data_IF_946972441232
#
_entry.id   IF_946972441232
#
_cell.length_a   1.000
_cell.length_b   1.000
_cell.length_c   1.000
_cell.angle_alpha   90.00
_cell.angle_beta   90.00
_cell.angle_gamma   90.00
#
_symmetry.space_group_name_H-M   'P 1'
#
loop_
_entity.id
_entity.type
_entity.pdbx_description
1 polymer ?
#
# COMPACT_ATOMS: atom_id res chain seq x y z
N UNK A 1 4.02 0.83 2.43
CA UNK A 1 3.96 1.89 1.96
C UNK A 1 4.94 2.21 0.68
N UNK A 2 4.57 2.13 -0.65
CA UNK A 2 5.27 2.40 -2.11
C UNK A 2 5.40 4.09 -2.03
N UNK A 3 6.62 4.28 -1.77
CA UNK A 3 6.80 5.86 -1.94
C UNK A 3 8.42 5.45 -3.47
N UNK A 4 7.97 5.50 -4.60
CA UNK A 4 8.76 5.72 -5.56
C UNK A 4 9.15 7.14 -5.76
N UNK A 5 10.27 7.91 -5.66
CA UNK A 5 10.58 8.85 -6.11
C UNK A 5 10.83 8.99 -7.34
N UNK A 6 9.39 9.73 -8.01
CA UNK A 6 9.30 10.48 -9.41
C UNK A 6 10.80 11.42 -9.55
N UNK A 7 12.27 10.84 -10.23
CA UNK A 7 13.12 11.69 -11.31
C UNK A 7 12.84 11.45 -11.96
N UNK A 8 12.18 12.70 -12.65
CA UNK A 8 12.25 13.58 -13.30
C UNK A 8 13.54 13.74 -14.41
N UNK A 9 13.09 12.82 -15.68
CA UNK A 9 14.04 12.70 -16.59
C UNK A 9 14.93 13.94 -17.01
N UNK A 10 15.70 14.26 -17.34
CA UNK A 10 16.71 14.88 -18.29
C UNK A 10 17.93 14.24 -18.68
N UNK A 11 16.96 13.67 -20.05
CA UNK A 11 17.96 13.42 -21.10
C UNK A 11 18.64 14.56 -21.71
N UNK A 12 20.07 14.58 -21.90
CA UNK A 12 20.94 15.60 -22.53
C UNK A 12 21.86 14.81 -23.18
N UNK A 13 21.55 14.93 -24.69
CA UNK A 13 22.62 13.69 -25.18
C UNK A 13 23.52 14.38 -25.34
N UNK A 14 24.86 14.11 -25.64
CA UNK A 14 25.81 14.26 -26.59
C UNK A 14 26.53 12.54 -26.53
N UNK A 15 27.02 12.62 -28.11
CA UNK A 15 27.44 11.46 -28.23
C UNK A 15 28.86 11.95 -29.07
N UNK A 16 29.88 11.03 -29.15
CA UNK A 16 31.04 10.16 -29.75
C UNK A 16 32.05 9.22 -29.28
N UNK A 17 32.07 8.64 -29.89
CA UNK A 17 32.72 7.19 -30.23
C UNK A 17 34.36 7.06 -29.21
N UNK A 18 33.99 5.56 -28.48
CA UNK A 18 35.38 5.51 -28.30
C UNK A 18 35.56 4.05 -27.74
N UNK A 19 36.46 3.42 -28.92
CA UNK A 19 36.18 1.30 -28.42
C UNK A 19 36.10 0.88 -27.28
N UNK A 20 35.67 -0.43 -27.28
CA UNK A 20 35.73 -1.75 -26.57
C UNK A 20 36.13 -1.53 -25.63
N UNK A 21 35.54 -1.88 -23.86
CA UNK A 21 35.37 -3.29 -23.28
C UNK A 21 34.16 -3.74 -23.00
N UNK A 22 33.38 -4.62 -23.08
CA UNK A 22 32.22 -5.08 -22.94
C UNK A 22 32.21 -5.85 -21.48
N UNK A 23 32.63 -5.17 -20.63
CA UNK A 23 32.93 -5.55 -19.13
C UNK A 23 31.35 -6.52 -19.27
N UNK A 24 31.57 -7.57 -19.46
CA UNK A 24 30.73 -8.76 -18.91
C UNK A 24 30.37 -8.55 -17.34
N UNK A 25 29.99 -7.48 -16.20
CA UNK A 25 29.12 -7.06 -15.03
C UNK A 25 28.52 -8.81 -15.29
N UNK A 26 29.20 -9.77 -14.13
CA UNK A 26 28.49 -10.81 -13.83
C UNK A 26 26.73 -10.28 -13.72
N UNK A 27 26.49 -11.06 -14.40
CA UNK A 27 24.93 -11.04 -14.39
C UNK A 27 24.81 -11.81 -12.92
N UNK A 28 24.39 -11.26 -12.50
CA UNK A 28 24.04 -11.66 -10.57
C UNK A 28 23.14 -12.70 -11.16
N UNK A 29 23.86 -13.88 -10.93
CA UNK A 29 22.66 -15.23 -11.23
C UNK A 29 21.95 -15.01 -10.11
N UNK A 30 20.58 -15.01 -10.59
CA UNK A 30 19.52 -14.56 -9.67
C UNK A 30 19.40 -16.56 -8.89
N UNK A 31 20.16 -16.18 -7.38
CA UNK A 31 20.73 -17.11 -6.71
C UNK A 31 19.14 -17.27 -6.29
N UNK A 32 18.94 -18.72 -6.82
CA UNK A 32 17.81 -19.33 -6.44
C UNK A 32 17.88 -19.36 -4.96
N UNK A 33 16.64 -18.70 -4.69
CA UNK A 33 16.42 -18.41 -3.10
C UNK A 33 16.61 -19.77 -2.27
N UNK A 34 17.04 -20.40 -1.56
CA UNK A 34 17.30 -21.42 -0.71
C UNK A 34 16.37 -21.69 0.17
N UNK A 35 15.65 -23.07 0.44
CA UNK A 35 14.33 -23.05 1.75
C UNK A 35 14.85 -22.34 2.91
N UNK A 36 16.01 -22.09 2.82
CA UNK A 36 16.43 -21.49 4.55
C UNK A 36 16.02 -19.95 4.37
N UNK A 37 16.37 -19.42 3.40
CA UNK A 37 16.20 -18.12 2.81
C UNK A 37 14.55 -17.75 3.12
N UNK A 38 13.94 -18.50 2.38
CA UNK A 38 12.31 -18.94 2.02
C UNK A 38 11.81 -18.70 3.82
N UNK A 39 12.41 -19.72 4.68
CA UNK A 39 11.91 -19.99 5.90
C UNK A 39 12.15 -18.85 6.29
N UNK A 40 13.27 -17.61 6.84
CA UNK A 40 13.61 -16.72 7.24
C UNK A 40 12.45 -15.71 6.75
N UNK A 41 11.76 -15.25 5.70
CA UNK A 41 11.27 -14.51 4.98
C UNK A 41 10.15 -14.82 5.88
N UNK A 42 9.65 -15.95 5.83
CA UNK A 42 8.06 -16.46 5.97
C UNK A 42 8.03 -16.02 7.72
N UNK A 43 8.88 -16.19 8.30
CA UNK A 43 9.31 -15.78 10.40
C UNK A 43 9.02 -14.19 10.27
N UNK A 44 9.45 -13.96 9.35
CA UNK A 44 9.39 -12.39 8.82
C UNK A 44 8.14 -11.96 8.88
N UNK A 45 7.44 -12.81 7.90
CA UNK A 45 5.87 -12.33 7.76
C UNK A 45 5.15 -12.75 8.70
N UNK A 46 5.42 -14.19 9.17
CA UNK A 46 4.40 -14.21 10.67
C UNK A 46 4.15 -13.61 11.76
N UNK A 47 5.81 -12.63 12.29
CA UNK A 47 5.66 -11.74 12.90
C UNK A 47 5.22 -10.43 12.98
N UNK A 48 4.91 -10.06 11.02
CA UNK A 48 4.47 -8.58 11.04
C UNK A 48 2.50 -8.65 11.31
N UNK A 49 1.84 -7.55 10.83
CA UNK A 49 0.77 -7.62 10.74
C UNK A 49 0.20 -8.10 9.61
N UNK A 50 0.92 -8.64 8.85
CA UNK A 50 -0.17 -9.53 7.65
C UNK A 50 -1.09 -10.47 7.62
N UNK A 51 -1.13 -11.05 9.48
CA UNK A 51 -2.24 -11.68 9.80
C UNK A 51 -3.87 -10.79 10.26
N UNK A 52 -3.14 -9.67 10.19
CA UNK A 52 -4.29 -8.73 10.71
C UNK A 52 -4.87 -8.55 9.06
N UNK A 53 -4.22 -8.18 8.47
CA UNK A 53 -4.51 -7.99 7.23
C UNK A 53 -5.26 -8.84 6.12
N UNK A 54 -4.81 -9.89 6.43
CA UNK A 54 -5.39 -10.74 6.13
C UNK A 54 -6.99 -11.28 6.26
N UNK A 55 -7.02 -11.75 7.47
CA UNK A 55 -8.37 -11.49 8.45
C UNK A 55 -9.70 -10.47 8.04
N UNK A 56 -8.51 -9.47 8.05
CA UNK A 56 -9.41 -7.77 7.41
C UNK A 56 -9.72 -8.16 6.29
N UNK A 57 -9.18 -8.43 5.17
CA UNK A 57 -9.16 -8.45 4.07
C UNK A 57 -10.15 -9.79 3.85
N UNK A 58 -10.46 -10.94 4.77
CA UNK A 58 -11.40 -12.03 4.48
C UNK A 58 -12.97 -11.31 4.81
N UNK A 59 -12.68 -11.05 6.18
CA UNK A 59 -13.94 -10.23 6.84
C UNK A 59 -14.72 -9.18 5.95
N UNK A 60 -14.05 -8.45 4.95
CA UNK A 60 -14.15 -7.37 3.93
C UNK A 60 -14.94 -7.92 3.06
N UNK A 61 -14.53 -9.02 2.44
CA UNK A 61 -14.99 -9.94 1.16
C UNK A 61 -16.66 -10.68 1.17
N UNK A 62 -16.69 -10.82 2.91
CA UNK A 62 -17.89 -10.96 3.25
C UNK A 62 -18.64 -10.29 4.13
N UNK A 63 -18.56 -9.02 3.94
CA UNK A 63 -19.46 -8.09 4.15
C UNK A 63 -19.88 -7.29 3.18
N UNK A 64 -18.70 -8.06 1.46
CA UNK A 64 -19.77 -7.66 0.77
C UNK A 64 -20.18 -8.47 -0.11
N UNK A 65 -20.07 -9.85 0.07
CA UNK A 65 -20.88 -10.82 -0.54
C UNK A 65 -22.25 -10.41 0.68
N UNK A 66 -22.26 -9.96 2.00
CA UNK A 66 -23.38 -10.05 2.87
C UNK A 66 -24.16 -9.21 1.86
N UNK A 67 -24.04 -8.13 1.93
CA UNK A 67 -24.24 -6.67 1.17
C UNK A 67 -25.11 -7.00 -0.07
N UNK A 68 -24.42 -8.06 -1.08
CA UNK A 68 -25.49 -8.43 -2.44
C UNK A 68 -26.45 -8.77 -2.15
N UNK A 69 -26.00 -10.22 -1.12
CA UNK A 69 -27.34 -11.52 -0.77
C UNK A 69 -28.26 -10.26 -0.20
N UNK A 70 -28.12 -9.92 0.86
CA UNK A 70 -29.08 -9.32 1.33
C UNK A 70 -30.19 -8.59 0.45
N UNK A 71 -29.59 -7.60 -0.14
CA UNK A 71 -30.10 -7.08 -1.32
C UNK A 71 -30.96 -7.65 -2.20
N UNK A 72 -30.71 -8.65 -2.80
CA UNK A 72 -31.23 -9.80 -3.33
C UNK A 72 -32.09 -10.05 -2.73
N UNK A 73 -32.40 -11.05 -1.82
CA UNK A 73 -33.18 -11.50 -0.58
C UNK A 73 -33.18 -10.96 0.49
N UNK A 74 -33.44 -10.44 1.50
CA UNK A 74 -33.55 -9.87 2.61
C UNK A 74 -33.49 -11.18 3.42
N UNK A 75 -34.27 -12.23 3.53
CA UNK A 75 -34.78 -13.54 4.29
C UNK A 75 -33.12 -14.19 4.28
N UNK A 76 -32.26 -13.89 3.36
CA UNK A 76 -31.19 -14.46 3.59
C UNK A 76 -30.06 -13.91 4.64
N UNK A 77 -30.71 -12.93 5.72
CA UNK A 77 -29.94 -12.17 6.53
C UNK A 77 -29.22 -13.55 7.66
N UNK A 78 -30.01 -14.12 8.39
CA UNK A 78 -29.60 -15.25 8.91
C UNK A 78 -28.65 -16.29 8.82
N UNK A 79 -29.62 -17.32 7.66
CA UNK A 79 -28.32 -17.78 7.10
C UNK A 79 -27.18 -17.56 6.55
N UNK A 80 -26.61 -16.34 6.14
CA UNK A 80 -25.87 -16.00 5.86
C UNK A 80 -24.94 -15.91 6.74
N UNK A 81 -24.95 -15.80 7.83
CA UNK A 81 -23.82 -15.52 9.12
C UNK A 81 -23.55 -17.13 8.97
N UNK A 82 -24.52 -17.68 9.55
CA UNK A 82 -23.51 -19.27 9.61
C UNK A 82 -23.06 -19.65 8.08
N UNK A 83 -23.11 -19.23 7.21
CA UNK A 83 -22.69 -20.05 5.54
C UNK A 83 -21.34 -19.14 5.85
N UNK A 84 -21.13 -18.04 6.08
CA UNK A 84 -19.97 -16.85 5.93
C UNK A 84 -18.91 -17.72 7.20
N UNK A 85 -19.83 -17.35 8.30
CA UNK A 85 -18.88 -18.41 9.71
C UNK A 85 -18.14 -19.37 8.95
N UNK A 86 -18.66 -20.63 8.59
CA UNK A 86 -18.08 -21.62 7.64
C UNK A 86 -17.41 -21.51 6.75
N UNK A 87 -17.42 -20.43 5.80
CA UNK A 87 -16.19 -20.24 4.84
C UNK A 87 -15.20 -19.75 5.32
N UNK A 88 -15.51 -18.21 6.08
CA UNK A 88 -14.41 -17.88 6.83
C UNK A 88 -13.01 -18.86 7.66
N UNK A 89 -14.13 -19.91 8.64
CA UNK A 89 -13.23 -20.91 8.96
C UNK A 89 -11.96 -21.60 8.52
N UNK A 90 -12.87 -22.02 6.79
CA UNK A 90 -11.91 -22.89 6.17
C UNK A 90 -10.62 -21.64 5.48
N UNK A 91 -10.97 -20.39 5.45
CA UNK A 91 -9.96 -19.37 5.03
C UNK A 91 -8.87 -19.13 6.09
N UNK A 92 -9.08 -18.96 7.35
CA UNK A 92 -8.43 -19.47 8.25
C UNK A 92 -7.09 -20.45 8.00
N UNK A 93 -7.50 -21.67 8.02
CA UNK A 93 -6.66 -22.97 7.74
C UNK A 93 -5.76 -22.93 6.69
N UNK A 94 -6.33 -21.85 5.38
CA UNK A 94 -5.11 -21.86 4.40
C UNK A 94 -4.81 -20.47 3.65
N UNK A 95 -4.60 -19.81 4.78
CA UNK A 95 -3.66 -18.56 5.18
C UNK A 95 -2.16 -18.52 4.39
N UNK A 96 -1.49 -19.85 4.91
CA UNK A 96 -0.20 -19.99 4.54
C UNK A 96 0.15 -19.79 3.06
N UNK A 97 -0.66 -20.38 2.29
CA UNK A 97 0.02 -20.13 0.60
C UNK A 97 -0.08 -19.13 0.34
N UNK A 98 -0.54 -18.00 1.27
CA UNK A 98 -1.21 -16.44 1.01
C UNK A 98 0.77 -16.28 1.11
N UNK A 99 1.00 -16.45 2.35
CA UNK A 99 2.20 -16.22 3.40
C UNK A 99 3.23 -16.63 2.80
N UNK A 100 3.38 -17.58 2.50
CA UNK A 100 4.32 -17.76 1.13
C UNK A 100 4.66 -17.37 0.55
N UNK A 101 3.26 -16.61 -0.74
CA UNK A 101 4.00 -15.66 -1.85
C UNK A 101 4.15 -14.71 -0.94
N UNK A 102 3.93 -13.72 0.40
CA UNK A 102 4.20 -12.49 0.63
C UNK A 102 5.86 -13.36 1.36
N UNK A 103 6.29 -13.93 1.89
CA UNK A 103 8.34 -14.66 1.91
C UNK A 103 8.50 -14.14 1.05
N UNK A 104 8.20 -14.47 -0.21
CA UNK A 104 9.11 -14.49 -1.66
C UNK A 104 9.19 -13.19 -2.26
N UNK A 105 8.35 -12.62 -1.53
CA UNK A 105 8.50 -10.91 -1.51
C UNK A 105 9.84 -10.30 -1.07
N UNK A 106 9.77 -10.98 0.21
CA UNK A 106 10.38 -10.48 1.16
C UNK A 106 12.11 -11.15 0.89
N UNK A 107 11.96 -12.28 0.91
CA UNK A 107 13.93 -13.19 0.42
C UNK A 107 14.08 -12.50 -1.08
N UNK A 108 13.57 -11.93 -2.09
CA UNK A 108 13.96 -10.89 -3.40
C UNK A 108 14.81 -9.75 -2.86
N UNK A 109 14.47 -9.14 -1.62
CA UNK A 109 14.60 -7.82 -1.52
C UNK A 109 15.76 -7.94 -0.05
N UNK A 110 15.31 -8.77 0.40
CA UNK A 110 16.66 -8.89 1.48
C UNK A 110 17.19 -9.88 1.85
N UNK A 111 18.26 -10.15 1.92
CA UNK A 111 19.17 -11.89 2.51
C UNK A 111 18.67 -12.30 3.59
N UNK A 112 19.21 -13.21 4.22
CA UNK A 112 18.66 -14.43 4.96
C UNK A 112 18.99 -13.59 6.50
N UNK A 113 20.65 -12.97 6.64
CA UNK A 113 21.11 -11.87 7.66
C UNK A 113 20.63 -10.76 7.81
N UNK A 114 20.02 -9.42 6.69
CA UNK A 114 19.11 -8.84 6.93
C UNK A 114 17.65 -9.06 7.61
N UNK A 115 17.03 -10.06 7.14
CA UNK A 115 15.47 -10.78 7.79
C UNK A 115 15.79 -11.06 8.98
N UNK A 116 17.02 -11.99 9.12
CA UNK A 116 17.48 -12.24 11.01
C UNK A 116 17.86 -10.91 11.78
N UNK A 117 18.26 -9.84 11.14
CA UNK A 117 18.44 -8.13 12.14
C UNK A 117 17.27 -7.74 12.61
N UNK A 118 16.17 -7.91 11.35
CA UNK A 118 14.85 -7.39 11.65
C UNK A 118 14.18 -7.91 12.19
N UNK A 119 14.11 -9.35 11.95
CA UNK A 119 13.17 -10.15 13.11
C UNK A 119 13.48 -10.12 14.53
N UNK A 120 15.28 -10.56 14.98
CA UNK A 120 15.94 -9.85 16.19
C UNK A 120 15.22 -8.52 16.80
N UNK A 121 14.86 -7.71 15.76
CA UNK A 121 14.44 -6.09 16.48
C UNK A 121 13.31 -6.16 16.82
N UNK A 122 12.06 -6.70 15.59
CA UNK A 122 10.94 -6.80 15.94
C UNK A 122 10.36 -7.70 17.07
N UNK A 123 11.08 -8.28 17.45
CA UNK A 123 10.97 -9.62 18.44
C UNK A 123 11.53 -8.94 20.02
N UNK A 124 11.87 -7.64 19.69
CA UNK A 124 12.18 -7.00 21.14
C UNK A 124 11.04 -6.43 21.72
N UNK A 125 10.91 -6.31 23.11
CA UNK A 125 9.39 -5.45 23.93
C UNK A 125 8.93 -4.04 22.88
N UNK A 126 10.06 -3.40 22.71
CA UNK A 126 10.11 -1.94 21.36
C UNK A 126 10.00 -2.50 20.55
N UNK A 127 10.05 -2.99 19.57
CA UNK A 127 9.95 -3.64 18.02
C UNK A 127 8.58 -4.24 18.03
N UNK A 128 8.43 -5.22 18.62
CA UNK A 128 6.61 -5.66 19.27
C UNK A 128 5.74 -4.71 18.93
N UNK A 129 5.70 -3.32 20.49
CA UNK A 129 5.12 -2.41 20.58
C UNK A 129 5.22 -1.54 19.01
N UNK A 130 6.24 -1.40 18.23
CA UNK A 130 6.13 -0.89 17.86
C UNK A 130 5.22 -0.91 16.23
N UNK A 131 5.07 -2.70 16.05
CA UNK A 131 4.51 -3.19 15.29
C UNK A 131 2.93 -2.91 15.65
N UNK A 132 2.65 -3.37 16.85
CA UNK A 132 1.37 -3.10 17.02
C UNK A 132 0.90 -1.20 17.22
N UNK A 133 1.85 -0.64 17.17
CA UNK A 133 1.17 1.09 16.89
C UNK A 133 1.08 1.61 15.97
N UNK A 134 1.98 0.88 14.79
CA UNK A 134 2.06 1.57 13.50
C UNK A 134 0.99 1.47 12.91
N UNK A 135 -0.55 1.17 13.13
CA UNK A 135 -1.44 1.22 12.48
C UNK A 135 -2.48 2.56 12.67
N UNK A 136 -2.01 3.18 14.22
CA UNK A 136 -3.00 4.25 15.18
C UNK A 136 -1.80 4.84 14.79
N UNK A 137 -0.31 5.08 14.43
CA UNK A 137 0.68 6.43 14.19
C UNK A 137 0.15 6.49 12.76
N UNK A 138 0.14 5.59 12.03
CA UNK A 138 -0.39 5.95 10.47
C UNK A 138 -1.51 6.50 10.51
N UNK A 139 -2.10 6.45 10.94
CA UNK A 139 -3.79 7.01 11.37
C UNK A 139 -3.77 8.58 11.61
N UNK A 140 -2.71 8.31 12.71
CA UNK A 140 -2.68 10.10 13.25
C UNK A 140 -2.19 11.10 12.22
N UNK A 141 -0.65 9.99 11.82
CA UNK A 141 0.25 11.31 10.86
C UNK A 141 -0.74 11.37 9.53
N UNK A 142 -1.89 10.74 8.94
CA UNK A 142 -2.62 11.17 8.22
C UNK A 142 -3.31 12.05 8.17
N UNK A 143 -4.48 11.76 9.62
CA UNK A 143 -5.01 13.08 10.29
C UNK A 143 -4.45 14.89 10.31
N UNK A 144 -3.11 14.53 10.81
CA UNK A 144 -2.53 15.76 10.83
C UNK A 144 -1.92 16.20 9.84
N UNK A 145 -1.51 14.98 8.46
CA UNK A 145 -1.46 15.83 7.22
C UNK A 145 -2.68 16.32 6.40
N UNK A 146 -3.95 15.77 7.02
CA UNK A 146 -4.55 16.51 6.02
C UNK A 146 -5.50 17.97 7.02
N UNK A 147 -4.96 18.12 8.04
CA UNK A 147 -5.18 19.26 8.70
C UNK A 147 -4.49 19.96 8.51
N UNK A 148 -3.17 20.07 7.79
CA UNK A 148 -2.18 21.00 7.75
C UNK A 148 -2.27 21.26 6.54
N UNK A 149 -2.99 20.27 5.06
CA UNK A 149 -3.30 20.50 3.80
C UNK A 149 -4.16 21.42 3.87
N UNK A 150 -5.34 21.09 4.54
CA UNK A 150 -6.35 22.27 4.60
C UNK A 150 -6.24 23.60 5.37
N UNK A 151 -5.38 24.21 5.69
CA UNK A 151 -5.01 25.09 6.77
C UNK A 151 -3.61 25.82 5.24
N UNK A 152 -2.99 25.42 4.81
CA UNK A 152 -2.10 25.85 4.04
C UNK A 152 -2.50 25.77 2.45
N UNK A 153 -3.76 25.23 1.85
CA UNK A 153 -4.02 24.88 0.34
C UNK A 153 -4.72 26.54 -0.43
N UNK A 154 -5.24 27.39 0.42
CA UNK A 154 -5.27 28.58 -0.12
C UNK A 154 -4.10 29.67 -0.24
N UNK A 155 -2.97 29.77 0.75
CA UNK A 155 -2.01 30.26 0.98
C UNK A 155 -0.88 29.50 -0.24
N UNK A 156 -0.84 28.30 -0.10
CA UNK A 156 0.12 28.03 -1.28
C UNK A 156 -0.89 28.15 -2.56
N UNK A 157 -2.05 27.62 -3.41
CA UNK A 157 -2.89 28.66 -4.27
C UNK A 157 -2.16 30.14 -4.58
N UNK A 158 -2.34 30.93 -3.80
CA UNK A 158 -1.58 32.47 -3.46
C UNK A 158 -0.94 32.77 -4.36
N UNK A 159 0.51 31.36 -3.56
CA UNK A 159 2.01 31.82 -3.69
C UNK A 159 2.04 31.12 -5.41
N UNK A 160 1.37 29.92 -5.79
CA UNK A 160 1.24 29.98 -7.34
C UNK A 160 0.83 30.81 -8.04
N UNK A 161 -0.48 31.54 -7.71
CA UNK A 161 -0.65 33.04 -8.55
C UNK A 161 0.26 33.68 -8.76
N UNK A 162 0.85 34.26 -7.79
CA UNK A 162 1.95 35.18 -7.65
C UNK A 162 2.85 34.74 -8.76
N UNK A 163 3.43 33.59 -8.53
CA UNK A 163 4.25 33.33 -9.25
C UNK A 163 4.20 33.18 -11.32
N UNK A 164 3.34 32.84 -11.68
CA UNK A 164 2.20 33.33 -12.74
C UNK A 164 2.40 34.56 -13.19
N UNK A 165 1.84 35.56 -12.24
CA UNK A 165 1.64 36.34 -12.79
C UNK A 165 3.03 37.29 -12.91
N UNK A 166 4.17 36.32 -12.11
CA UNK A 166 5.66 37.41 -12.36
C UNK A 166 5.74 37.23 -13.37
N UNK A 167 5.55 35.75 -14.24
CA UNK A 167 5.42 34.90 -15.19
C UNK A 167 4.94 35.75 -16.78
N UNK A 168 4.21 36.82 -16.59
CA UNK A 168 3.39 37.06 -17.25
C UNK A 168 2.06 36.35 -17.68
N UNK A 169 1.23 35.53 -17.35
CA UNK A 169 0.41 35.10 -16.95
C UNK A 169 -0.58 35.53 -16.64
N UNK A 170 -1.75 35.19 -16.85
CA UNK A 170 -2.99 35.71 -16.09
C UNK A 170 -3.30 34.73 -15.37
N UNK A 171 -3.14 34.83 -14.05
CA UNK A 171 -3.86 33.37 -13.03
C UNK A 171 -5.48 33.46 -12.57
N UNK A 172 -6.22 32.78 -13.09
CA UNK A 172 -7.84 33.06 -12.85
C UNK A 172 -8.88 32.84 -11.10
N UNK A 173 -9.21 33.93 -10.73
CA UNK A 173 -9.88 33.25 -9.47
C UNK A 173 -10.67 31.92 -9.67
N UNK A 174 -10.25 31.34 -8.58
CA UNK A 174 -11.33 30.05 -7.88
C UNK A 174 -12.48 30.56 -7.55
N UNK A 175 -13.55 30.55 -7.85
CA UNK A 175 -15.04 30.85 -7.03
C UNK A 175 -14.88 29.89 -6.26
N UNK A 176 -14.66 30.12 -5.12
CA UNK A 176 -14.49 28.94 -4.07
C UNK A 176 -16.29 28.17 -4.07
N UNK A 177 -16.41 26.84 -4.77
CA UNK A 177 -17.31 26.44 -4.57
C UNK A 177 -16.62 24.87 -3.86
N UNK A 178 -17.11 24.57 -2.92
CA UNK A 178 -16.88 23.16 -2.62
C UNK A 178 -15.32 22.76 -1.96
N UNK A 179 -15.79 22.40 -0.62
CA UNK A 179 -14.73 21.48 0.08
C UNK A 179 -14.10 20.52 -0.19
N UNK A 180 -12.97 20.30 -0.41
CA UNK A 180 -12.22 19.43 -1.16
C UNK A 180 -12.64 17.95 -0.80
N UNK A 181 -13.24 17.25 -1.81
CA UNK A 181 -14.04 16.09 -1.34
C UNK A 181 -13.29 15.25 -0.04
N UNK A 182 -13.62 14.81 0.98
CA UNK A 182 -13.26 13.76 1.70
C UNK A 182 -12.74 12.71 0.79
N UNK A 183 -11.78 12.46 0.95
CA UNK A 183 -11.32 11.10 0.14
C UNK A 183 -11.88 10.08 1.08
N UNK A 184 -12.56 9.52 0.72
CA UNK A 184 -13.69 8.88 1.14
C UNK A 184 -14.96 8.35 0.35
N UNK A 185 -15.11 8.07 -0.45
CA UNK A 185 -15.83 7.50 -1.15
C UNK A 185 -15.64 6.74 -2.52
N UNK A 186 -15.36 5.40 -2.81
CA UNK A 186 -15.32 5.01 -4.21
C UNK A 186 -16.45 5.60 -4.69
N UNK A 187 -16.16 5.66 -6.25
CA UNK A 187 -17.29 5.67 -6.86
C UNK A 187 -18.23 4.70 -6.96
N UNK A 188 -19.68 4.82 -6.12
CA UNK A 188 -20.99 3.69 -6.51
C UNK A 188 -20.68 3.42 -8.16
N UNK A 189 -20.79 2.36 -8.62
CA UNK A 189 -21.24 2.06 -10.27
C UNK A 189 -22.55 2.41 -10.28
N UNK A 190 -22.95 3.12 -11.38
CA UNK A 190 -24.83 3.25 -12.16
C UNK A 190 -24.39 4.99 -13.08
N UNK A 191 -25.09 4.39 -13.75
CA UNK A 191 -25.38 5.58 -14.68
C UNK A 191 -24.96 6.13 -15.58
N UNK A 192 -24.78 5.78 -17.11
CA UNK A 192 -25.40 6.31 -18.52
C UNK A 192 -24.84 5.42 -19.65
N UNK A 193 -25.50 4.83 -20.70
CA UNK A 193 -27.00 5.03 -20.95
C UNK A 193 -27.62 4.61 -22.36
N UNK A 194 -28.17 4.71 -22.71
CA UNK A 194 -29.05 4.35 -24.31
C UNK A 194 -29.19 3.30 -25.00
#
# INVERSE_FOLDING_TARGET
>A
MTFLPILRRLTAALVISGTALISAAPVQAQQEISPEHLAKAREYVDITDSVQLYERTVADMGLQVMRVMIQEDPSLREPLLEALQTVYDSYLDDRDALYNQFARIYAIRFNEEELQQIIDFYTTPVGARLLDQNPSINQDLTTVLGIWRRNTANEFLSRVRTELRNQGYNAPAIETEGEAPAEGEAPAEGETAQ
#
